data_IF_528777558287
#
_entry.id   IF_528777558287
#
_cell.length_a   1.000
_cell.length_b   1.000
_cell.length_c   1.000
_cell.angle_alpha   90.00
_cell.angle_beta   90.00
_cell.angle_gamma   90.00
#
_symmetry.space_group_name_H-M   'P 1'
#
loop_
_entity.id
_entity.type
_entity.pdbx_description
1 polymer ?
#
# COMPACT_ATOMS: atom_id res chain seq x y z
N UNK A 1 56.78 -1.02 -13.49
CA UNK A 1 55.44 -1.24 -13.65
C UNK A 1 55.11 -2.82 -13.38
N UNK A 2 54.60 -2.52 -11.59
CA UNK A 2 54.38 -3.61 -10.76
C UNK A 2 52.94 -3.26 -9.86
N UNK A 3 52.29 -4.27 -9.74
CA UNK A 3 50.94 -4.95 -8.95
C UNK A 3 50.00 -3.82 -8.90
N UNK A 4 49.08 -4.94 -9.12
CA UNK A 4 47.51 -4.79 -9.01
C UNK A 4 47.82 -5.12 -7.13
N UNK A 5 46.68 -4.57 -6.73
CA UNK A 5 46.08 -5.00 -5.34
C UNK A 5 44.37 -5.18 -5.62
N UNK A 6 43.48 -6.01 -5.17
CA UNK A 6 42.52 -5.92 -4.64
C UNK A 6 42.31 -6.17 -3.64
N UNK A 7 41.40 -5.47 -2.74
CA UNK A 7 40.89 -6.19 -1.78
C UNK A 7 39.77 -5.63 -1.51
N UNK A 8 38.66 -6.63 -1.20
CA UNK A 8 37.08 -5.77 -0.47
C UNK A 8 36.97 -5.85 0.98
N UNK A 9 35.62 -5.19 1.60
CA UNK A 9 35.35 -5.57 2.50
C UNK A 9 35.75 -5.90 3.95
N UNK A 10 35.48 -4.67 4.95
CA UNK A 10 35.13 -4.85 5.83
C UNK A 10 34.55 -3.68 6.68
N UNK A 11 33.23 -3.86 7.57
CA UNK A 11 32.46 -3.77 8.17
C UNK A 11 33.06 -3.48 9.62
N UNK A 12 33.28 -2.13 10.13
CA UNK A 12 33.82 -1.84 11.22
C UNK A 12 32.55 -1.00 12.39
N UNK A 13 31.97 -1.96 13.46
CA UNK A 13 31.36 -2.09 14.71
C UNK A 13 32.23 -1.43 15.21
N UNK A 14 32.31 -0.64 15.53
CA UNK A 14 32.73 0.01 17.36
C UNK A 14 31.62 0.57 18.03
N UNK A 15 32.24 -0.41 19.03
CA UNK A 15 31.89 -0.34 20.12
C UNK A 15 32.29 -0.32 21.34
N UNK A 16 32.78 0.69 22.03
CA UNK A 16 33.36 1.18 23.11
C UNK A 16 32.98 2.14 23.68
N UNK A 17 32.04 2.99 24.73
CA UNK A 17 32.62 3.47 25.84
C UNK A 17 31.44 3.04 27.05
N UNK A 18 32.33 2.55 28.06
CA UNK A 18 32.37 2.21 29.20
C UNK A 18 31.77 3.00 30.49
N UNK A 19 30.61 3.35 30.50
CA UNK A 19 30.85 3.81 31.99
C UNK A 19 30.96 2.86 33.39
N UNK A 20 32.07 2.94 34.01
CA UNK A 20 31.88 2.55 35.25
C UNK A 20 30.64 3.06 35.90
N UNK A 21 29.87 1.85 36.63
CA UNK A 21 28.87 1.70 37.50
C UNK A 21 29.25 1.70 39.13
N UNK A 22 29.72 3.01 39.80
CA UNK A 22 30.06 3.24 41.19
C UNK A 22 28.40 2.61 41.62
N UNK A 23 28.85 1.18 41.96
CA UNK A 23 27.56 0.17 43.01
C UNK A 23 27.39 0.65 44.66
N UNK A 24 26.49 2.11 44.91
CA UNK A 24 26.57 1.97 45.83
C UNK A 24 25.08 1.58 46.58
N UNK A 25 25.36 0.91 47.35
CA UNK A 25 24.29 0.18 48.47
C UNK A 25 23.19 0.67 49.03
N UNK A 26 22.25 0.75 47.59
CA UNK A 26 20.62 1.14 47.92
C UNK A 26 19.66 -0.07 47.13
N UNK A 27 18.75 -0.37 47.59
CA UNK A 27 17.49 -1.30 46.85
C UNK A 27 17.08 -0.53 45.52
N UNK A 28 18.12 -0.13 44.30
CA UNK A 28 17.42 0.49 43.44
C UNK A 28 16.82 -0.60 42.51
N UNK A 29 15.49 -0.36 42.66
CA UNK A 29 14.83 -1.18 41.51
C UNK A 29 15.58 -1.03 40.11
N UNK A 30 16.13 -1.96 39.65
CA UNK A 30 16.67 -1.85 38.58
C UNK A 30 15.74 -1.25 37.09
N UNK A 31 16.03 -0.02 36.80
CA UNK A 31 15.53 0.27 35.17
C UNK A 31 15.00 -0.21 34.54
N UNK A 32 13.66 -0.81 33.59
CA UNK A 32 13.28 -1.65 32.91
C UNK A 32 14.71 -1.33 31.43
N UNK A 33 14.60 -2.11 30.71
CA UNK A 33 15.92 -2.31 30.00
C UNK A 33 15.08 -1.89 28.63
N UNK A 34 15.53 -0.14 28.16
CA UNK A 34 14.70 0.44 26.87
C UNK A 34 14.66 -0.59 25.72
N UNK A 35 13.89 -1.05 24.89
CA UNK A 35 13.90 -1.78 24.15
C UNK A 35 13.69 -1.15 22.45
N UNK A 36 14.39 -1.04 20.84
CA UNK A 36 13.44 -0.73 19.71
C UNK A 36 12.40 -1.53 19.40
N UNK A 37 10.82 0.03 19.10
CA UNK A 37 9.77 -0.54 18.21
C UNK A 37 9.65 0.20 17.44
N UNK A 38 9.48 -0.64 15.77
CA UNK A 38 9.41 0.42 14.89
C UNK A 38 7.72 -0.29 14.49
N UNK A 39 7.10 0.97 14.18
CA UNK A 39 5.63 1.23 13.81
C UNK A 39 5.68 1.21 12.17
N UNK A 40 5.20 0.42 11.51
CA UNK A 40 4.92 0.86 10.21
C UNK A 40 3.23 0.88 10.03
N UNK A 41 2.93 2.12 8.91
CA UNK A 41 1.67 2.69 9.02
C UNK A 41 1.43 2.81 7.07
N UNK A 42 0.54 2.01 6.88
CA UNK A 42 -0.26 2.28 5.50
C UNK A 42 -1.32 3.32 5.52
N UNK A 43 -1.27 4.55 4.99
CA UNK A 43 -2.14 5.26 4.68
C UNK A 43 -2.78 5.17 3.47
N UNK A 44 -4.23 4.44 3.82
CA UNK A 44 -5.57 3.85 3.18
C UNK A 44 -6.21 4.89 2.81
N UNK A 45 -6.34 6.53 2.77
CA UNK A 45 -7.34 6.83 3.68
C UNK A 45 -6.66 8.47 2.47
N UNK A 46 -5.66 8.48 1.90
CA UNK A 46 -4.36 9.34 1.42
C UNK A 46 -4.44 10.70 2.09
N UNK A 47 -4.09 10.31 3.38
CA UNK A 47 -3.68 11.85 4.08
C UNK A 47 -1.72 12.47 3.69
N UNK A 48 -1.14 11.78 3.12
CA UNK A 48 0.01 11.95 2.82
C UNK A 48 0.67 11.88 4.11
N UNK A 49 1.14 12.85 4.55
CA UNK A 49 2.66 13.39 5.33
C UNK A 49 2.11 12.68 6.79
N UNK A 50 2.14 11.57 7.49
CA UNK A 50 1.34 10.84 8.58
C UNK A 50 2.34 10.98 9.53
N UNK A 51 1.84 12.12 10.92
CA UNK A 51 2.41 12.16 12.26
C UNK A 51 2.24 10.68 13.19
N UNK A 52 2.90 10.69 13.96
CA UNK A 52 2.66 9.43 15.05
C UNK A 52 2.93 10.31 16.59
N UNK A 53 2.16 10.01 17.63
CA UNK A 53 2.26 10.52 19.01
C UNK A 53 2.16 9.27 19.82
N UNK A 54 2.50 9.65 20.95
CA UNK A 54 2.46 8.32 21.96
C UNK A 54 2.17 9.58 23.32
N UNK A 55 1.40 8.59 24.22
CA UNK A 55 1.10 8.81 25.52
C UNK A 55 1.02 8.05 26.55
N UNK A 56 0.99 8.31 27.62
CA UNK A 56 1.41 7.30 29.10
C UNK A 56 2.46 6.64 28.80
N UNK A 57 2.70 5.44 29.69
CA UNK A 57 3.99 4.50 29.61
C UNK A 57 5.47 5.57 29.92
N UNK A 58 6.37 5.38 29.05
CA UNK A 58 7.46 6.37 28.67
C UNK A 58 7.00 7.79 28.19
N UNK A 59 6.02 7.92 28.09
CA UNK A 59 5.72 9.85 27.71
C UNK A 59 5.20 9.51 26.48
N UNK A 60 5.40 10.83 25.80
CA UNK A 60 5.42 11.65 24.57
C UNK A 60 6.92 11.53 24.21
N UNK A 61 7.38 10.02 24.21
CA UNK A 61 8.51 9.74 22.50
C UNK A 61 8.59 10.26 21.79
N UNK A 62 7.31 10.93 20.44
CA UNK A 62 7.31 11.28 19.48
C UNK A 62 7.15 12.95 19.85
N UNK A 63 7.49 13.11 20.69
CA UNK A 63 7.38 14.93 21.19
C UNK A 63 5.79 15.20 21.20
N UNK A 64 5.64 17.04 21.75
CA UNK A 64 4.46 17.30 22.52
C UNK A 64 3.56 17.11 21.04
N UNK A 65 2.12 17.17 21.14
CA UNK A 65 1.44 16.75 20.32
C UNK A 65 1.53 18.19 18.91
N UNK A 66 1.32 17.44 17.78
CA UNK A 66 1.16 16.43 17.23
C UNK A 66 1.96 15.28 17.05
N UNK A 67 3.16 15.23 17.83
CA UNK A 67 3.86 14.59 17.84
C UNK A 67 4.82 15.06 16.28
N UNK A 68 5.39 13.35 15.64
CA UNK A 68 6.36 13.20 14.90
C UNK A 68 6.19 12.86 13.76
N UNK A 69 6.52 13.46 12.60
CA UNK A 69 6.36 13.25 11.50
C UNK A 69 7.26 11.71 10.71
N UNK A 70 6.26 11.27 10.50
CA UNK A 70 6.89 9.71 9.96
C UNK A 70 7.96 9.38 8.89
N UNK A 71 8.17 8.78 8.56
CA UNK A 71 8.96 8.51 7.33
C UNK A 71 8.74 7.65 5.92
N UNK A 72 8.40 8.32 4.90
CA UNK A 72 7.72 7.29 4.02
C UNK A 72 8.89 6.44 3.46
N UNK A 73 8.70 5.25 3.42
CA UNK A 73 9.64 4.16 2.54
C UNK A 73 9.13 3.09 2.04
N UNK A 74 9.11 2.62 0.78
CA UNK A 74 8.74 1.29 0.09
C UNK A 74 7.10 1.31 0.39
N UNK A 75 6.36 2.78 0.37
CA UNK A 75 5.18 2.79 0.69
C UNK A 75 4.03 2.28 2.06
N UNK A 76 5.29 2.56 3.14
CA UNK A 76 4.61 2.52 4.48
C UNK A 76 5.51 3.75 4.92
N UNK A 77 4.46 4.37 5.81
CA UNK A 77 5.47 5.48 6.85
C UNK A 77 6.10 4.59 7.90
N UNK A 78 7.10 5.10 8.31
CA UNK A 78 7.92 4.31 9.49
C UNK A 78 7.92 5.19 10.54
N UNK A 79 8.49 4.89 12.35
CA UNK A 79 9.06 5.81 13.01
C UNK A 79 8.98 4.50 14.13
N UNK A 80 10.45 4.42 14.68
CA UNK A 80 11.58 3.78 15.90
C UNK A 80 11.21 4.26 17.12
N UNK A 81 10.50 3.72 18.20
CA UNK A 81 10.59 4.38 19.51
C UNK A 81 11.38 3.88 20.52
N UNK A 82 12.32 4.22 21.06
CA UNK A 82 12.90 3.50 22.13
C UNK A 82 12.67 3.78 23.60
N UNK A 83 11.69 2.86 24.22
CA UNK A 83 10.69 2.39 25.27
C UNK A 83 11.22 1.26 26.23
N UNK A 84 11.20 1.80 27.03
CA UNK A 84 10.96 0.38 28.33
C UNK A 84 9.37 0.39 28.52
N UNK A 85 8.66 1.13 27.97
CA UNK A 85 7.01 0.34 28.70
C UNK A 85 6.23 -0.16 27.43
N UNK A 86 5.07 -0.78 27.29
CA UNK A 86 4.16 -0.52 26.02
C UNK A 86 3.82 0.65 25.71
N UNK A 87 3.64 1.22 24.54
CA UNK A 87 3.09 2.24 23.60
C UNK A 87 1.85 2.25 23.92
N UNK A 88 0.64 3.46 23.70
CA UNK A 88 0.11 3.79 23.35
C UNK A 88 0.14 4.89 21.70
N UNK A 89 -0.62 4.73 20.98
CA UNK A 89 0.25 5.35 19.81
C UNK A 89 -1.62 6.39 19.46
N UNK A 90 -1.07 7.23 18.55
CA UNK A 90 -2.79 8.01 17.86
C UNK A 90 -1.40 8.81 16.76
N UNK A 91 -2.44 8.58 15.42
CA UNK A 91 -1.69 8.81 14.24
C UNK A 91 -2.26 10.38 13.53
N UNK A 92 -1.61 11.13 13.55
CA UNK A 92 -2.67 12.14 12.84
C UNK A 92 -1.97 12.62 11.49
N UNK A 93 -2.63 13.99 10.92
CA UNK A 93 -2.45 14.48 9.65
C UNK A 93 -2.19 16.01 9.79
N UNK A 94 -1.62 16.63 9.57
CA UNK A 94 -1.30 17.87 9.38
C UNK A 94 -1.22 18.63 7.91
N UNK A 95 -2.36 18.76 7.85
CA UNK A 95 -2.83 19.16 6.13
C UNK A 95 -2.85 20.43 5.20
N UNK A 96 -2.51 21.73 5.99
CA UNK A 96 -1.96 22.69 5.63
C UNK A 96 -0.35 22.91 6.28
N UNK A 97 0.00 22.93 6.83
CA UNK A 97 1.78 22.63 7.24
C UNK A 97 2.09 23.66 8.33
N UNK A 98 0.74 23.65 8.85
CA UNK A 98 1.01 24.74 10.02
C UNK A 98 1.18 24.40 11.38
N UNK A 99 1.82 22.97 11.66
CA UNK A 99 1.94 22.42 12.76
C UNK A 99 1.06 21.51 13.77
N UNK A 100 -0.40 21.89 13.56
CA UNK A 100 -1.44 21.08 14.19
C UNK A 100 -1.67 19.84 13.15
N UNK A 101 -2.65 19.11 14.35
CA UNK A 101 -3.02 17.92 13.92
C UNK A 101 -4.57 18.66 13.64
N UNK A 102 -5.29 18.33 11.79
CA UNK A 102 -5.94 18.75 11.28
C UNK A 102 -7.05 17.60 11.70
N UNK A 103 -6.56 16.16 11.48
CA UNK A 103 -7.42 14.62 11.02
C UNK A 103 -6.38 14.27 12.37
N UNK A 104 -7.39 12.92 13.07
CA UNK A 104 -6.43 11.96 13.51
C UNK A 104 -7.29 10.40 13.61
N UNK A 105 -6.64 9.48 14.32
CA UNK A 105 -7.01 8.32 14.08
C UNK A 105 -7.64 7.89 15.43
N UNK A 106 -8.28 6.75 15.52
CA UNK A 106 -8.40 6.35 17.22
C UNK A 106 -7.18 6.03 17.83
N UNK A 107 -7.19 5.92 19.08
CA UNK A 107 -6.33 5.57 19.86
C UNK A 107 -6.22 3.60 19.39
N UNK A 108 -4.22 3.79 19.50
CA UNK A 108 -3.58 2.17 19.36
C UNK A 108 -3.19 2.12 20.50
N UNK A 109 -3.59 1.14 21.80
CA UNK A 109 -3.23 0.72 22.91
C UNK A 109 -2.57 -0.42 22.87
N UNK A 110 -1.81 -0.55 24.10
CA UNK A 110 -1.18 -1.61 24.28
C UNK A 110 0.04 -2.07 23.10
N UNK A 111 0.59 -1.67 22.73
CA UNK A 111 1.55 -1.85 21.34
C UNK A 111 2.80 -2.52 22.72
N UNK A 112 2.87 -3.81 22.55
CA UNK A 112 3.93 -4.39 23.33
C UNK A 112 5.52 -4.28 23.50
N UNK A 113 6.03 -3.75 23.78
CA UNK A 113 7.68 -3.69 23.81
C UNK A 113 8.44 -4.96 23.45
N UNK A 114 7.44 -6.47 24.12
CA UNK A 114 8.27 -7.33 23.50
C UNK A 114 8.96 -7.82 22.51
N UNK A 115 8.01 -7.26 21.10
CA UNK A 115 8.28 -7.41 20.02
C UNK A 115 9.04 -5.80 19.16
N UNK A 116 9.62 -6.32 18.11
CA UNK A 116 10.52 -5.50 17.76
C UNK A 116 9.99 -4.36 16.66
N UNK A 117 8.81 -5.04 15.74
CA UNK A 117 8.26 -4.22 14.47
C UNK A 117 6.55 -4.77 15.01
N UNK A 118 5.78 -3.91 14.52
CA UNK A 118 4.70 -3.73 14.43
C UNK A 118 4.38 -2.98 12.86
N UNK A 119 2.84 -3.22 12.41
CA UNK A 119 2.00 -2.62 11.36
C UNK A 119 0.73 -2.42 11.53
N UNK A 120 0.60 -1.28 11.01
CA UNK A 120 -0.73 -0.43 10.85
C UNK A 120 -1.32 -0.11 9.95
N UNK A 121 -2.54 -0.20 9.57
CA UNK A 121 -3.15 0.33 8.55
C UNK A 121 -4.53 1.52 8.54
N UNK A 122 -4.00 2.65 8.22
CA UNK A 122 -5.11 3.23 8.85
C UNK A 122 -6.49 3.69 7.31
N UNK A 123 -7.48 3.49 7.53
CA UNK A 123 -8.97 2.95 7.16
C UNK A 123 -9.96 4.00 7.36
N UNK A 124 -11.01 4.45 6.59
CA UNK A 124 -12.15 5.24 6.73
C UNK A 124 -12.74 4.63 7.96
N UNK A 125 -13.61 5.49 9.29
CA UNK A 125 -14.35 5.41 9.72
C UNK A 125 -15.62 4.42 9.47
N UNK A 126 -15.70 3.89 10.57
CA UNK A 126 -17.20 2.82 10.12
C UNK A 126 -18.47 3.73 11.05
N UNK A 127 -18.57 5.12 11.49
CA UNK A 127 -19.48 6.02 11.26
C UNK A 127 -19.41 6.06 12.90
N UNK A 128 -18.95 5.25 13.98
CA UNK A 128 -18.75 5.12 15.42
C UNK A 128 -18.29 6.42 16.14
N UNK A 129 -19.15 6.06 17.00
CA UNK A 129 -18.84 7.55 17.44
C UNK A 129 -17.71 7.22 18.88
N UNK A 130 -17.07 7.77 19.32
CA UNK A 130 -16.32 7.67 20.94
C UNK A 130 -16.94 7.79 21.84
N UNK A 131 -16.26 7.63 23.14
CA UNK A 131 -17.30 7.79 24.38
C UNK A 131 -17.60 9.54 24.70
N UNK A 132 -17.25 9.94 24.06
CA UNK A 132 -17.76 11.62 24.25
C UNK A 132 -19.01 12.04 22.70
N UNK A 133 -19.19 10.81 22.15
CA UNK A 133 -20.36 11.10 21.03
C UNK A 133 -19.81 11.40 19.84
N UNK A 134 -18.24 11.81 19.78
CA UNK A 134 -17.82 11.95 18.17
C UNK A 134 -17.31 11.47 17.55
N UNK A 135 -17.73 11.20 16.33
CA UNK A 135 -17.51 10.26 15.73
C UNK A 135 -15.73 10.43 15.28
N UNK A 136 -16.03 8.52 15.01
CA UNK A 136 -14.44 8.47 14.74
C UNK A 136 -14.18 8.25 12.88
N UNK A 137 -13.37 9.28 12.71
CA UNK A 137 -13.37 9.58 10.92
C UNK A 137 -12.30 8.23 10.91
N UNK A 138 -11.72 7.89 10.86
CA UNK A 138 -10.34 7.63 10.38
C UNK A 138 -9.92 5.98 11.88
N UNK A 139 -10.13 4.66 11.27
CA UNK A 139 -9.41 3.54 12.09
C UNK A 139 -8.37 2.90 11.75
N UNK A 140 -7.31 3.35 12.58
CA UNK A 140 -6.06 2.71 12.85
C UNK A 140 -6.03 0.98 13.52
N UNK A 141 -5.96 0.28 12.71
CA UNK A 141 -5.85 -0.93 12.83
C UNK A 141 -4.29 -1.89 13.12
N UNK A 142 -4.09 -2.18 14.03
CA UNK A 142 -2.85 -2.72 14.55
C UNK A 142 -2.50 -4.24 14.15
N UNK A 143 -1.81 -4.94 13.56
CA UNK A 143 -0.84 -6.23 13.27
C UNK A 143 0.20 -5.96 13.65
N UNK A 144 -0.03 -7.12 14.14
CA UNK A 144 1.62 -7.53 14.83
C UNK A 144 2.66 -8.61 14.04
N UNK A 145 2.30 -8.49 12.73
CA UNK A 145 3.28 -8.77 11.46
C UNK A 145 2.98 -8.31 10.41
N UNK A 146 3.86 -8.51 9.95
CA UNK A 146 3.39 -7.67 8.24
C UNK A 146 2.63 -8.00 7.51
N UNK A 147 0.98 -7.24 6.93
CA UNK A 147 0.70 -7.59 6.39
C UNK A 147 0.95 -8.30 5.10
N UNK A 148 1.68 -7.77 4.61
CA UNK A 148 2.30 -8.47 3.22
C UNK A 148 3.21 -9.53 2.91
N UNK A 149 3.73 -9.83 4.60
CA UNK A 149 4.13 -11.34 4.49
C UNK A 149 2.81 -12.71 5.24
N UNK A 150 2.09 -11.50 5.69
CA UNK A 150 0.84 -11.88 5.83
C UNK A 150 -0.10 -12.75 4.53
N UNK A 151 -0.39 -12.20 3.57
CA UNK A 151 -0.37 -11.87 2.17
C UNK A 151 0.30 -12.13 1.17
N UNK A 152 1.06 -12.80 1.17
CA UNK A 152 2.14 -13.27 -0.10
C UNK A 152 1.52 -14.56 -0.59
N UNK A 153 0.18 -14.10 -1.18
CA UNK A 153 -0.16 -14.95 -2.44
C UNK A 153 0.56 -14.23 -3.64
N UNK A 154 1.79 -15.07 -3.86
CA UNK A 154 2.21 -14.37 -5.19
C UNK A 154 1.27 -14.08 -6.53
N UNK A 155 1.09 -12.80 -6.72
CA UNK A 155 0.21 -12.09 -7.15
C UNK A 155 0.06 -12.67 -9.19
N UNK A 156 -0.26 -13.97 -9.01
CA UNK A 156 0.13 -14.73 -10.30
C UNK A 156 -0.55 -14.23 -11.88
N UNK A 157 0.68 -13.97 -12.29
CA UNK A 157 0.28 -13.42 -13.87
C UNK A 157 -0.99 -13.71 -14.35
N UNK A 158 -2.36 -12.94 -14.40
CA UNK A 158 -3.46 -13.97 -15.09
C UNK A 158 -3.24 -14.23 -16.50
N UNK A 159 -3.83 -15.21 -16.72
CA UNK A 159 -3.72 -15.80 -17.88
C UNK A 159 -3.97 -15.30 -19.26
N UNK A 160 -3.78 -15.72 -20.39
CA UNK A 160 -4.02 -14.75 -21.23
C UNK A 160 -5.69 -15.31 -21.82
N UNK A 161 -6.45 -13.79 -22.08
CA UNK A 161 -7.64 -13.43 -22.37
C UNK A 161 -8.13 -13.99 -23.33
N UNK A 162 -8.96 -15.05 -23.65
CA UNK A 162 -9.67 -15.57 -24.97
C UNK A 162 -10.75 -14.62 -25.43
N UNK A 163 -11.10 -14.29 -26.59
CA UNK A 163 -12.02 -13.32 -27.12
C UNK A 163 -13.10 -14.57 -27.56
N UNK A 164 -14.17 -14.54 -27.46
CA UNK A 164 -14.87 -15.91 -28.05
C UNK A 164 -16.30 -15.01 -28.52
N UNK A 165 -16.31 -13.83 -29.46
CA UNK A 165 -17.18 -13.37 -30.02
C UNK A 165 -17.15 -12.14 -30.12
N UNK A 166 -17.48 -11.31 -31.58
CA UNK A 166 -17.66 -9.94 -31.48
C UNK A 166 -18.89 -9.59 -32.29
N UNK A 167 -20.32 -9.21 -31.77
CA UNK A 167 -21.07 -8.84 -32.60
C UNK A 167 -21.23 -7.20 -32.43
N UNK A 168 -21.60 -6.77 -34.07
CA UNK A 168 -22.47 -5.73 -33.94
C UNK A 168 -24.03 -5.48 -32.61
N UNK A 169 -23.54 -4.27 -32.15
CA UNK A 169 -24.62 -3.76 -31.25
C UNK A 169 -25.36 -2.50 -31.59
N UNK A 170 -25.85 -2.80 -32.60
CA UNK A 170 -27.02 -1.45 -33.30
C UNK A 170 -25.89 -0.77 -34.30
N UNK A 171 -25.94 0.02 -34.44
CA UNK A 171 -25.07 0.63 -35.51
C UNK A 171 -24.13 1.41 -34.78
N UNK A 172 -23.83 1.95 -33.66
CA UNK A 172 -22.80 2.21 -32.64
C UNK A 172 -22.16 1.72 -32.03
N UNK A 173 -21.96 0.75 -31.87
CA UNK A 173 -21.55 -0.48 -30.74
C UNK A 173 -20.89 -2.04 -31.54
N UNK A 174 -20.22 -2.23 -30.72
CA UNK A 174 -19.32 -3.76 -31.07
C UNK A 174 -19.47 -4.22 -29.79
N UNK A 175 -20.63 -5.16 -29.61
CA UNK A 175 -19.99 -6.00 -28.22
C UNK A 175 -18.73 -7.11 -28.61
N UNK A 176 -18.33 -7.05 -27.39
CA UNK A 176 -17.16 -8.07 -27.43
C UNK A 176 -17.33 -9.08 -26.02
N UNK A 177 -17.91 -10.01 -26.45
CA UNK A 177 -17.86 -11.69 -25.34
C UNK A 177 -16.07 -12.25 -25.07
N UNK A 178 -15.57 -12.48 -23.86
CA UNK A 178 -14.69 -13.07 -24.03
C UNK A 178 -14.61 -13.99 -22.34
N UNK A 179 -14.01 -15.03 -22.24
CA UNK A 179 -14.00 -15.82 -21.35
C UNK A 179 -13.43 -14.84 -19.85
N UNK A 180 -13.97 -15.24 -18.51
CA UNK A 180 -13.42 -15.46 -17.98
C UNK A 180 -12.41 -15.04 -17.35
N UNK A 181 -11.03 -14.30 -16.97
CA UNK A 181 -9.83 -15.07 -16.31
C UNK A 181 -9.79 -15.27 -14.69
N UNK A 182 -9.47 -15.89 -14.22
CA UNK A 182 -9.34 -16.45 -12.45
C UNK A 182 -8.93 -15.32 -12.27
N UNK A 183 -9.23 -15.13 -10.96
CA UNK A 183 -8.66 -14.08 -9.76
C UNK A 183 -8.87 -12.50 -10.46
N UNK A 184 -8.96 -12.31 -11.85
CA UNK A 184 -8.73 -10.91 -12.61
C UNK A 184 -9.40 -9.86 -11.74
N UNK A 185 -8.77 -8.61 -12.11
CA UNK A 185 -9.42 -7.67 -10.64
C UNK A 185 -10.25 -6.77 -12.02
N UNK A 186 -9.48 -6.89 -13.21
CA UNK A 186 -10.31 -6.10 -14.13
C UNK A 186 -9.34 -6.37 -15.67
N UNK A 187 -10.11 -5.70 -16.78
CA UNK A 187 -9.11 -5.72 -18.17
C UNK A 187 -9.10 -4.40 -18.86
N UNK A 188 -8.45 -4.48 -19.68
CA UNK A 188 -8.31 -2.93 -20.57
C UNK A 188 -8.44 -4.01 -22.14
N UNK A 189 -9.27 -3.23 -22.70
CA UNK A 189 -9.49 -2.99 -24.15
C UNK A 189 -8.61 -1.91 -25.24
N UNK A 190 -8.21 -2.62 -25.65
CA UNK A 190 -7.74 -1.81 -27.25
C UNK A 190 -7.90 -1.96 -28.38
N UNK A 191 -7.90 -0.82 -29.44
CA UNK A 191 -8.70 -1.02 -30.61
C UNK A 191 -7.79 -0.71 -31.82
N UNK A 192 -7.67 -1.09 -33.02
CA UNK A 192 -6.84 -0.47 -33.87
C UNK A 192 -7.90 -0.36 -35.08
N UNK A 193 -8.16 1.19 -35.34
CA UNK A 193 -8.75 1.57 -36.22
C UNK A 193 -8.42 0.77 -38.02
N UNK A 194 -8.94 0.56 -39.16
CA UNK A 194 -8.06 0.54 -40.24
C UNK A 194 -6.84 1.93 -40.57
N UNK A 195 -7.52 3.17 -40.43
CA UNK A 195 -7.06 4.13 -40.30
C UNK A 195 -5.55 4.48 -39.64
N UNK A 196 -5.21 3.81 -38.04
CA UNK A 196 -4.83 3.79 -37.50
C UNK A 196 -3.44 2.77 -37.31
N UNK A 197 -2.56 3.31 -37.29
CA UNK A 197 -1.12 1.97 -37.42
C UNK A 197 -1.00 1.33 -35.75
N UNK A 198 -1.21 2.26 -35.18
CA UNK A 198 -1.32 1.70 -33.61
C UNK A 198 -2.55 1.29 -32.79
N UNK A 199 -3.05 0.47 -31.64
CA UNK A 199 -3.78 0.27 -30.85
C UNK A 199 -3.92 1.23 -29.86
N UNK A 200 -5.23 1.94 -29.62
CA UNK A 200 -5.37 2.72 -28.51
C UNK A 200 -5.83 1.88 -27.87
N UNK A 201 -6.22 2.37 -26.15
CA UNK A 201 -6.94 1.87 -24.88
C UNK A 201 -8.72 2.59 -25.06
N UNK A 202 -9.35 1.91 -25.29
CA UNK A 202 -10.51 2.12 -25.22
C UNK A 202 -11.83 2.03 -24.31
N UNK A 203 -11.41 1.05 -23.51
CA UNK A 203 -11.70 0.61 -21.96
C UNK A 203 -11.06 0.21 -21.14
N UNK A 204 -11.29 1.02 -19.76
CA UNK A 204 -11.02 0.23 -18.32
C UNK A 204 -12.17 -0.53 -17.90
N UNK A 205 -12.04 -1.75 -17.70
CA UNK A 205 -13.47 -2.54 -17.03
C UNK A 205 -12.34 -2.71 -15.57
N UNK A 206 -13.22 -2.26 -14.85
CA UNK A 206 -13.24 -2.70 -13.28
C UNK A 206 -13.23 -3.72 -12.43
N UNK A 207 -14.41 -4.45 -12.88
CA UNK A 207 -15.11 -5.30 -12.14
C UNK A 207 -14.36 -6.56 -13.15
N UNK A 208 -13.48 -7.67 -12.44
CA UNK A 208 -13.16 -8.71 -12.87
C UNK A 208 -13.71 -10.09 -13.25
N UNK A 209 -15.39 -9.80 -13.07
CA UNK A 209 -16.13 -10.79 -13.37
C UNK A 209 -17.16 -10.36 -14.62
N UNK A 210 -16.52 -9.33 -15.10
CA UNK A 210 -17.09 -8.85 -16.42
C UNK A 210 -16.50 -9.28 -17.84
N UNK A 211 -17.73 -10.39 -18.23
CA UNK A 211 -17.16 -11.24 -19.77
C UNK A 211 -17.54 -10.33 -20.82
N UNK A 212 -18.33 -9.51 -20.74
CA UNK A 212 -18.79 -9.17 -22.46
C UNK A 212 -19.00 -6.84 -22.01
N UNK A 213 -17.78 -6.48 -23.16
CA UNK A 213 -18.22 -5.18 -23.16
C UNK A 213 -18.81 -4.46 -24.43
N UNK A 214 -19.21 -3.20 -24.26
CA UNK A 214 -18.90 -2.48 -25.40
C UNK A 214 -18.30 -1.26 -25.75
N UNK A 215 -17.68 -1.46 -27.29
CA UNK A 215 -17.14 -0.41 -27.93
C UNK A 215 -17.71 0.21 -28.73
N UNK A 216 -17.59 1.71 -28.88
CA UNK A 216 -17.92 2.67 -29.22
C UNK A 216 -17.26 2.63 -31.03
N UNK A 217 -18.06 2.37 -32.39
CA UNK A 217 -17.60 2.34 -33.54
C UNK A 217 -17.55 3.80 -34.19
N UNK A 218 -16.60 4.42 -34.83
CA UNK A 218 -16.35 5.38 -35.64
C UNK A 218 -16.91 4.90 -37.26
N UNK A 219 -16.79 5.93 -37.96
CA UNK A 219 -17.12 5.81 -39.24
C UNK A 219 -16.69 4.71 -39.79
N UNK A 220 -15.61 3.80 -39.20
CA UNK A 220 -14.95 2.96 -39.89
C UNK A 220 -15.12 1.48 -40.08
N UNK A 221 -14.96 0.83 -41.20
CA UNK A 221 -15.35 -0.67 -41.84
C UNK A 221 -13.71 -1.86 -41.70
N UNK A 222 -13.53 -1.28 -40.43
CA UNK A 222 -12.60 -2.73 -40.27
C UNK A 222 -12.20 -1.98 -38.98
N UNK A 223 -12.44 -2.99 -37.45
CA UNK A 223 -12.00 -2.46 -36.56
C UNK A 223 -11.30 -4.22 -36.13
N UNK A 224 -9.63 -3.84 -35.32
CA UNK A 224 -8.88 -5.08 -34.53
C UNK A 224 -9.09 -4.84 -32.93
N UNK A 225 -9.52 -6.25 -32.79
CA UNK A 225 -9.77 -5.49 -30.92
C UNK A 225 -8.58 -6.67 -30.26
N UNK A 226 -7.81 -6.51 -29.06
CA UNK A 226 -7.29 -7.10 -28.28
C UNK A 226 -7.14 -6.90 -26.77
N UNK A 227 -7.60 -7.60 -26.06
CA UNK A 227 -7.97 -7.55 -24.83
C UNK A 227 -6.87 -8.04 -23.35
N UNK A 228 -6.59 -7.41 -22.52
CA UNK A 228 -5.55 -8.28 -21.71
C UNK A 228 -6.50 -7.78 -20.07
N UNK A 229 -5.97 -9.06 -19.55
CA UNK A 229 -6.61 -9.08 -17.95
C UNK A 229 -5.65 -8.14 -16.90
N UNK A 230 -5.99 -7.71 -15.76
CA UNK A 230 -4.90 -7.50 -14.92
C UNK A 230 -5.03 -7.97 -13.53
N UNK A 231 -4.67 -8.06 -12.61
CA UNK A 231 -4.72 -8.16 -11.25
C UNK A 231 -3.85 -7.24 -10.66
N UNK A 232 -4.60 -6.70 -9.45
CA UNK A 232 -3.71 -5.17 -8.41
C UNK A 232 -3.00 -6.25 -7.88
N UNK A 233 -1.81 -5.64 -7.58
CA UNK A 233 -1.08 -5.86 -6.24
C UNK A 233 -0.59 -4.31 -5.65
N UNK A 234 -1.44 -4.15 -4.63
CA UNK A 234 -1.91 -3.25 -4.06
C UNK A 234 -2.28 -1.53 -4.98
N UNK A 235 -0.50 -0.70 -5.45
CA UNK A 235 -1.21 -0.12 -6.35
C UNK A 235 -0.53 0.10 -7.75
N UNK A 236 -0.02 -1.52 -7.93
CA UNK A 236 0.55 -1.75 -9.10
C UNK A 236 0.01 -2.59 -10.28
N UNK A 237 -0.58 -3.15 -11.40
CA UNK A 237 -0.99 -3.36 -12.04
C UNK A 237 -0.42 -4.93 -12.71
N UNK A 238 -0.39 -6.12 -12.32
CA UNK A 238 0.26 -7.11 -13.36
C UNK A 238 -0.56 -7.55 -14.09
N UNK A 239 -0.53 -7.33 -15.26
CA UNK A 239 -0.81 -7.77 -16.69
C UNK A 239 -0.52 -8.87 -17.22
N UNK A 240 -1.61 -9.81 -17.99
CA UNK A 240 -1.46 -10.89 -18.72
C UNK A 240 -1.42 -10.58 -19.62
N UNK A 241 -0.84 -11.37 -20.91
CA UNK A 241 -0.58 -11.16 -22.48
C UNK A 241 -1.74 -10.92 -23.03
N UNK A 242 -1.64 -9.82 -23.91
CA UNK A 242 -2.68 -9.76 -24.84
C UNK A 242 -3.49 -10.37 -25.23
N UNK A 243 -4.88 -10.92 -25.58
CA UNK A 243 -5.70 -12.18 -26.40
C UNK A 243 -5.33 -11.70 -27.87
N UNK A 244 -5.10 -13.04 -28.41
CA UNK A 244 -5.02 -13.13 -29.82
C UNK A 244 -5.85 -11.60 -30.78
N UNK A 245 -5.13 -10.99 -31.60
CA UNK A 245 -6.28 -10.07 -32.34
C UNK A 245 -7.65 -10.57 -32.91
N UNK A 246 -8.45 -9.87 -32.55
CA UNK A 246 -9.77 -10.59 -33.44
C UNK A 246 -10.05 -9.46 -34.48
N UNK A 247 -10.46 -9.42 -35.52
CA UNK A 247 -10.46 -8.29 -36.66
C UNK A 247 -12.01 -9.10 -36.88
N UNK A 248 -13.04 -7.72 -37.38
CA UNK A 248 -14.76 -7.76 -37.51
C UNK A 248 -14.27 -6.96 -38.78
N UNK A 249 -15.51 -6.94 -39.83
CA UNK A 249 -15.97 -6.12 -40.76
C UNK A 249 -16.70 -5.57 -40.38
N UNK A 250 -17.07 -4.37 -40.38
CA UNK A 250 -18.30 -3.55 -39.93
C UNK A 250 -19.09 -3.14 -41.68
N UNK A 251 -19.67 -3.66 -42.22
CA UNK A 251 -20.69 -3.23 -43.30
C UNK A 251 -21.29 -2.61 -43.28
#
# INVERSE_FOLDING_TARGET
MKKVLKLTSVLTFVFLLGFGILIGNGNVKAAAAKKQVTIHVKDSVNWGAVNVYTYDGDGELAGEWPGKAMNLKDGWYNYTFTTSSELNLVFNHDKDGDGKADEQTNNVEHVKNTQSEYWVEITPGDGKKNELGAEIKFLATLSKTDPVASTVTKVNKPSKVTVKQMKKNGKKYLSVTYKAVKNANGYEVYVRSNHNKSFKLVRTIKNGKTTTCKIKLEKQKKVTVKIRAFQKDHNKKVFSKFSSNKKVTIK
#
